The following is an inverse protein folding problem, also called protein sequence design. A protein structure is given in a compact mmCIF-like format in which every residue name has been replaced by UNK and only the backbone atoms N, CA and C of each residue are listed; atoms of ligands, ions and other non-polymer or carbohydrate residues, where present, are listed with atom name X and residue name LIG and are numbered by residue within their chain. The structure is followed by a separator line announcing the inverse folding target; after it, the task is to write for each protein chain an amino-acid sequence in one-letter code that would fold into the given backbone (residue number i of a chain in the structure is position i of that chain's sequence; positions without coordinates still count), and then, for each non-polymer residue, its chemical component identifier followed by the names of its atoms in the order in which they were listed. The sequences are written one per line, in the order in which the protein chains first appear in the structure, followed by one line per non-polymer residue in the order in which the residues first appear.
data_IF_212714542818
#
_entry.id   IF_212714542818
#
_cell.length_a   1.000
_cell.length_b   1.000
_cell.length_c   1.000
_cell.angle_alpha   90.00
_cell.angle_beta   90.00
_cell.angle_gamma   90.00
#
_symmetry.space_group_name_H-M   'P 1'
#
loop_
_entity.id
_entity.type
_entity.pdbx_description
1 polymer ?
#
# COMPACT_ATOMS: atom_id res chain seq x y z
N UNK A 1 9.97 -4.16 6.67
CA UNK A 1 9.65 -2.79 5.63
C UNK A 1 8.42 -2.27 6.10
N UNK A 2 7.41 -2.39 6.19
CA UNK A 2 5.64 -1.86 6.51
C UNK A 2 6.57 -0.45 7.50
N UNK A 3 6.76 -0.71 8.66
CA UNK A 3 7.05 1.13 9.69
C UNK A 3 8.45 1.46 9.55
N UNK A 4 9.46 0.58 8.33
CA UNK A 4 10.54 1.56 8.28
C UNK A 4 10.03 2.74 6.54
N UNK A 5 9.02 1.97 5.93
CA UNK A 5 8.30 2.70 5.23
C UNK A 5 7.23 3.82 5.45
N UNK A 6 6.53 4.13 6.79
CA UNK A 6 5.90 4.66 7.14
C UNK A 6 6.60 5.87 7.92
N UNK A 7 7.97 5.60 8.72
CA UNK A 7 8.49 6.44 8.83
C UNK A 7 9.99 6.98 8.38
N UNK A 8 9.69 6.85 6.89
CA UNK A 8 10.59 7.62 5.63
C UNK A 8 11.66 6.98 5.94
N UNK A 9 12.00 5.82 5.90
CA UNK A 9 12.85 5.00 5.85
C UNK A 9 14.22 4.98 6.91
N UNK A 10 13.56 5.74 8.04
CA UNK A 10 14.06 5.81 9.46
C UNK A 10 13.94 4.80 10.63
N UNK A 11 14.55 4.24 10.89
CA UNK A 11 14.64 3.12 12.01
C UNK A 11 15.84 3.06 12.92
N UNK A 12 15.72 2.81 14.63
CA UNK A 12 16.50 2.85 15.58
C UNK A 12 17.82 4.06 15.32
N UNK A 13 17.37 5.51 15.20
CA UNK A 13 17.78 6.54 14.82
C UNK A 13 18.97 6.74 13.79
N UNK A 14 18.48 5.63 12.85
CA UNK A 14 19.70 5.56 11.84
C UNK A 14 18.57 5.85 10.37
N UNK A 15 19.14 6.96 9.11
CA UNK A 15 18.68 6.63 8.52
C UNK A 15 18.91 5.67 6.87
N UNK A 16 18.23 4.35 7.09
CA UNK A 16 18.63 3.00 6.31
C UNK A 16 18.42 3.33 5.07
N UNK A 17 16.78 4.06 5.00
CA UNK A 17 16.55 4.19 3.08
C UNK A 17 16.48 6.02 3.19
N UNK A 18 16.98 6.60 2.28
CA UNK A 18 16.74 8.49 2.12
C UNK A 18 15.50 8.33 1.86
N UNK A 19 15.30 9.77 2.33
CA UNK A 19 13.69 10.27 2.25
C UNK A 19 13.63 10.26 0.65
N UNK A 20 14.15 10.36 -0.29
CA UNK A 20 13.77 10.76 -1.89
C UNK A 20 13.58 8.89 -2.39
N UNK A 21 14.54 8.37 -1.67
CA UNK A 21 13.87 6.77 -2.17
C UNK A 21 12.45 6.68 -1.75
N UNK A 22 12.38 6.90 -0.87
CA UNK A 22 10.83 6.17 -0.02
C UNK A 22 9.75 7.05 -1.08
N UNK A 23 10.07 8.14 -1.29
CA UNK A 23 9.08 9.03 -2.51
C UNK A 23 9.35 8.75 -3.29
N UNK A 24 10.10 8.81 -4.16
CA UNK A 24 10.31 7.62 -5.40
C UNK A 24 9.76 6.37 -5.20
N UNK A 25 10.09 6.01 -4.45
CA UNK A 25 9.41 3.96 -4.43
C UNK A 25 7.81 4.03 -4.18
N UNK A 26 7.19 5.19 -4.10
CA UNK A 26 5.96 5.09 -3.67
C UNK A 26 5.25 6.22 -4.39
N UNK A 27 6.07 6.44 -5.34
CA UNK A 27 5.15 7.55 -6.46
C UNK A 27 4.75 7.01 -7.49
N UNK A 28 3.80 7.32 -8.82
CA UNK A 28 3.90 6.89 -9.94
C UNK A 28 4.98 6.97 -10.60
N UNK A 29 5.15 5.81 -11.39
CA UNK A 29 6.45 5.30 -12.62
C UNK A 29 5.81 6.14 -13.34
N UNK A 30 6.40 7.17 -14.13
CA UNK A 30 6.34 8.24 -15.50
C UNK A 30 5.86 7.14 -16.42
N UNK A 31 6.56 5.84 -16.97
CA UNK A 31 5.88 4.83 -17.88
C UNK A 31 4.92 4.26 -17.22
N UNK A 32 4.35 4.22 -16.65
CA UNK A 32 2.97 3.18 -16.18
C UNK A 32 1.83 3.63 -16.44
N UNK A 33 1.12 3.22 -18.00
CA UNK A 33 -0.13 3.86 -18.11
C UNK A 33 -1.29 3.24 -16.86
N UNK A 34 -1.15 2.60 -16.38
CA UNK A 34 -2.29 1.65 -15.37
C UNK A 34 -2.04 2.60 -13.74
N UNK A 35 -1.34 3.45 -13.50
CA UNK A 35 -1.81 3.88 -12.14
C UNK A 35 -1.62 3.20 -10.74
N UNK A 36 -0.89 2.18 -10.87
CA UNK A 36 -0.85 1.41 -9.89
C UNK A 36 0.40 0.85 -8.94
N UNK A 37 1.35 1.22 -9.57
CA UNK A 37 2.66 0.14 -9.87
C UNK A 37 4.11 1.46 -9.59
N UNK A 38 4.52 1.79 -9.16
CA UNK A 38 5.66 2.06 -8.66
C UNK A 38 7.09 1.20 -8.19
N UNK A 39 8.24 1.41 -7.85
CA UNK A 39 9.41 0.62 -7.75
C UNK A 39 9.05 -0.80 -6.88
N UNK A 40 8.12 -1.95 -8.27
CA UNK A 40 8.14 -2.84 -7.09
C UNK A 40 6.99 -2.66 -5.85
N UNK A 41 6.38 -1.39 -5.79
CA UNK A 41 5.71 -0.96 -4.74
C UNK A 41 4.05 -0.98 -5.39
N UNK A 42 3.04 -1.31 -4.77
CA UNK A 42 1.72 -1.62 -5.40
C UNK A 42 1.45 0.05 -4.51
N UNK A 43 -0.14 0.91 -5.31
CA UNK A 43 -0.04 2.09 -5.20
C UNK A 43 -1.65 1.93 -5.14
N UNK A 44 -2.46 2.89 -4.26
CA UNK A 44 -3.71 3.50 -4.74
C UNK A 44 -4.22 4.34 -5.27
N UNK A 45 -3.34 4.90 -5.60
CA UNK A 45 -3.56 6.47 -6.57
C UNK A 45 -4.56 6.80 -7.23
N UNK A 46 -4.63 5.70 -7.96
CA UNK A 46 -5.68 6.00 -9.01
C UNK A 46 -5.36 5.83 -10.44
N UNK A 47 -6.34 5.38 -11.66
CA UNK A 47 -5.77 4.59 -12.78
C UNK A 47 -6.13 5.91 -13.56
N UNK A 48 -5.23 6.39 -14.93
CA UNK A 48 -5.23 7.59 -16.00
C UNK A 48 -5.96 8.75 -15.10
N UNK A 49 -5.25 9.33 -14.51
CA UNK A 49 -5.40 10.21 -13.18
C UNK A 49 -6.71 10.65 -12.93
N UNK A 50 -7.48 9.69 -12.37
CA UNK A 50 -8.59 9.69 -12.13
C UNK A 50 -8.33 8.65 -10.63
N UNK A 51 -8.47 9.47 -9.80
CA UNK A 51 -8.11 9.22 -8.39
C UNK A 51 -9.59 7.83 -7.73
N UNK A 52 -10.73 8.27 -8.36
CA UNK A 52 -12.02 7.26 -8.20
C UNK A 52 -11.87 6.22 -8.76
N UNK A 53 -11.17 5.86 -9.94
CA UNK A 53 -10.98 4.30 -10.25
C UNK A 53 -9.50 3.69 -9.80
N UNK A 54 -9.44 3.24 -8.79
CA UNK A 54 -8.53 2.46 -7.55
C UNK A 54 -8.99 0.82 -7.32
N UNK A 55 -8.06 0.72 -7.13
CA UNK A 55 -8.29 -1.22 -6.48
C UNK A 55 -8.77 -1.18 -4.96
N UNK A 56 -8.31 -0.48 -4.40
CA UNK A 56 -8.99 0.25 -3.17
C UNK A 56 -9.84 1.40 -2.71
N UNK A 57 -11.19 1.25 -2.94
CA UNK A 57 -11.76 2.74 -3.19
C UNK A 57 -12.28 3.29 -1.30
N UNK A 58 -12.30 2.14 -0.94
CA UNK A 58 -13.06 2.17 0.32
C UNK A 58 -11.77 2.68 1.46
N UNK A 59 -10.32 2.88 1.22
CA UNK A 59 -8.72 3.41 1.91
C UNK A 59 -8.21 4.75 1.35
N UNK A 60 -7.78 5.13 1.85
CA UNK A 60 -6.87 6.37 1.43
C UNK A 60 -6.50 6.56 -0.10
N UNK A 61 -6.00 7.34 -0.71
CA UNK A 61 -5.52 7.39 -1.65
C UNK A 61 -3.65 7.58 -1.71
N UNK A 62 -3.48 7.61 -0.29
CA UNK A 62 -2.01 7.51 -0.06
C UNK A 62 -1.16 6.23 0.41
N UNK A 63 -2.30 5.03 0.16
CA UNK A 63 -2.00 3.83 0.57
C UNK A 63 -0.77 3.64 -0.30
N UNK A 64 -0.01 2.48 0.12
CA UNK A 64 0.87 1.59 -0.67
C UNK A 64 0.96 0.17 -0.32
N UNK A 65 1.20 -0.65 -0.73
CA UNK A 65 1.33 -1.91 -0.29
C UNK A 65 2.60 -2.94 -1.19
N UNK A 66 2.75 -4.41 -0.51
CA UNK A 66 3.61 -5.04 -0.74
C UNK A 66 2.25 -6.53 -1.11
N UNK A 67 2.72 -6.48 -1.87
CA UNK A 67 2.00 -8.24 -2.93
C UNK A 67 2.63 -9.47 -2.64
N UNK A 68 2.38 -10.29 -2.31
CA UNK A 68 2.92 -11.37 -2.31
C UNK A 68 1.65 -12.72 -3.05
N UNK A 69 2.33 -13.97 -3.52
CA UNK A 69 1.83 -14.58 -3.94
C UNK A 69 1.24 -15.55 -2.93
N UNK A 70 -0.52 -15.99 -3.05
CA UNK A 70 -1.49 -16.34 -1.73
C UNK A 70 -1.60 -15.39 -1.25
N UNK A 71 -1.96 -13.99 -1.55
CA UNK A 71 -2.41 -13.29 -0.62
C UNK A 71 -1.66 -12.92 0.51
N UNK A 72 -0.71 -13.12 1.02
CA UNK A 72 0.44 -12.02 1.90
C UNK A 72 0.61 -10.59 1.25
N UNK A 73 0.43 -9.85 2.59
CA UNK A 73 0.34 -8.25 2.12
C UNK A 73 0.46 -7.36 2.93
N UNK A 74 1.12 -6.70 3.00
CA UNK A 74 1.53 -5.24 3.80
C UNK A 74 1.20 -3.88 3.11
N UNK A 75 -0.08 -3.74 3.77
CA UNK A 75 -0.15 -2.23 3.67
C UNK A 75 0.02 -1.54 4.49
N UNK A 76 0.68 -0.13 3.86
CA UNK A 76 0.99 1.39 4.45
C UNK A 76 -0.18 2.21 4.18
N UNK A 77 -0.80 2.69 4.83
CA UNK A 77 -1.76 4.41 5.19
C UNK A 77 -1.16 5.46 5.72
N UNK A 78 -0.35 6.05 5.43
CA UNK A 78 0.31 7.04 5.94
C UNK A 78 0.00 7.99 6.67
N UNK A 79 -1.63 8.57 5.92
CA UNK A 79 -2.58 9.68 6.79
C UNK A 79 -3.21 8.82 7.79
N UNK A 80 -3.26 8.07 7.76
CA UNK A 80 -3.79 7.04 9.08
C UNK A 80 -2.70 6.60 10.35
N UNK A 81 -1.34 6.90 9.94
CA UNK A 81 0.16 6.23 10.47
C UNK A 81 -0.67 4.92 10.69
N UNK A 82 -0.94 4.13 9.87
CA UNK A 82 -1.03 2.90 9.75
C UNK A 82 -0.45 1.66 8.97
N UNK A 83 -0.04 0.34 9.91
CA UNK A 83 0.48 -0.51 9.01
C UNK A 83 -0.36 -1.73 9.15
N UNK A 84 -0.91 -2.45 8.37
CA UNK A 84 -1.53 -4.02 8.26
C UNK A 84 -0.86 -4.66 7.34
N UNK A 85 -0.12 -6.10 8.55
CA UNK A 85 0.12 -6.98 7.59
C UNK A 85 -0.59 -8.45 7.73
N UNK A 86 -1.10 -8.71 7.00
CA UNK A 86 -2.08 -9.59 6.61
C UNK A 86 -0.69 -11.07 5.97
N UNK A 87 -0.80 -12.34 6.62
CA UNK A 87 -0.06 -13.75 5.88
C UNK A 87 -1.23 -14.28 5.86
N UNK A 88 -0.73 -15.25 4.79
CA UNK A 88 -1.85 -15.84 4.61
C UNK A 88 -1.51 -17.03 3.55
N UNK A 89 -2.45 -17.98 3.46
CA UNK A 89 -2.71 -18.90 2.44
C UNK A 89 -3.99 -18.97 1.65
N UNK A 90 -4.47 -17.95 1.02
CA UNK A 90 -5.54 -17.43 0.64
C UNK A 90 -6.09 -18.40 -0.92
N UNK A 91 -7.01 -19.56 -0.39
CA UNK A 91 -7.17 -20.57 -1.46
C UNK A 91 -8.89 -20.17 -2.12
N UNK A 92 -9.07 -18.84 -2.00
CA UNK A 92 -10.41 -18.24 -3.03
C UNK A 92 -10.40 -18.66 -4.40
N UNK A 93 -10.59 -18.67 -5.45
CA UNK A 93 -11.19 -19.25 -6.34
C UNK A 93 -10.44 -17.57 -7.37
N UNK A 94 -10.66 -16.75 -7.13
CA UNK A 94 -10.59 -15.61 -7.12
C UNK A 94 -9.06 -15.09 -7.10
N UNK A 95 -8.39 -15.56 -6.10
CA UNK A 95 -7.47 -15.57 -5.12
C UNK A 95 -7.56 -14.25 -4.02
N UNK A 96 -8.66 -13.85 -4.10
CA UNK A 96 -8.90 -12.55 -2.70
C UNK A 96 -10.07 -13.00 -1.94
N UNK A 97 -9.25 -12.11 -0.52
CA UNK A 97 -9.98 -12.69 0.58
C UNK A 97 -10.88 -11.34 1.23
N UNK A 98 -10.94 -10.06 -0.15
CA UNK A 98 -12.36 -8.97 0.22
C UNK A 98 -11.24 -7.91 0.74
N UNK A 99 -9.50 -7.95 0.55
CA UNK A 99 -9.09 -7.29 1.27
C UNK A 99 -9.17 -5.78 1.22
N UNK A 100 -10.08 -5.00 0.23
CA UNK A 100 -10.97 -3.58 0.29
C UNK A 100 -11.41 -3.57 1.35
N UNK A 101 -13.29 -4.20 1.85
CA UNK A 101 -13.69 -4.78 2.94
C UNK A 101 -12.93 -4.41 4.26
N UNK A 102 -12.08 -5.83 4.12
CA UNK A 102 -11.19 -5.61 5.35
C UNK A 102 -10.45 -4.51 5.73
N UNK A 103 -9.75 -3.88 5.10
CA UNK A 103 -9.01 -2.44 5.48
C UNK A 103 -9.95 -1.53 5.58
N UNK A 104 -11.67 -1.04 5.06
CA UNK A 104 -11.99 -0.52 5.34
C UNK A 104 -12.53 -0.34 6.95
N UNK A 105 -12.98 -1.59 6.96
CA UNK A 105 -13.20 -2.00 8.61
C UNK A 105 -12.13 -1.61 9.76
N UNK A 106 -11.24 -2.15 9.29
CA UNK A 106 -9.88 -1.23 9.83
C UNK A 106 -9.85 0.08 10.50
N UNK A 107 -9.72 0.72 8.85
CA UNK A 107 -9.82 2.10 8.93
C UNK A 107 -10.80 2.93 10.01
N UNK A 108 -12.06 1.91 9.71
CA UNK A 108 -13.47 2.60 10.42
C UNK A 108 -12.66 2.56 12.29
N UNK A 109 -12.39 1.34 12.67
CA UNK A 109 -12.05 1.03 14.16
C UNK A 109 -11.16 1.33 15.05
N UNK A 110 -9.71 2.68 14.24
CA UNK A 110 -9.00 3.00 14.51
C UNK A 110 -9.45 4.85 15.21
N UNK A 111 -10.69 4.90 15.26
CA UNK A 111 -11.21 6.43 15.73
C UNK A 111 -11.24 6.47 17.37
#
# INVERSE_FOLDING_TARGET
LGLLYLNNGFYNNEQILSHDWIKQSTTLAASNQHGEYGFHIWLNTGKNNDSSIRKFPNVPTDMFYFSGFDGQSVFIIPSEKLVVVRLGLTKAPDGNYGADQFLKEIVSSIK
#
